data_IF_056487457711
#
_entry.id   IF_056487457711
#
_cell.length_a   1.000
_cell.length_b   1.000
_cell.length_c   1.000
_cell.angle_alpha   90.00
_cell.angle_beta   90.00
_cell.angle_gamma   90.00
#
_symmetry.space_group_name_H-M   'P 1'
#
loop_
_entity.id
_entity.type
_entity.pdbx_description
1 polymer ?
#
# COMPACT_ATOMS: atom_id res chain seq x y z
N UNK A 1 15.97 14.52 11.84
CA UNK A 1 15.01 14.00 10.99
C UNK A 1 15.13 12.40 10.21
N UNK A 2 16.45 12.83 9.29
CA UNK A 2 16.29 11.75 8.81
C UNK A 2 16.21 10.44 9.04
N UNK A 3 16.85 9.75 10.41
CA UNK A 3 16.91 8.69 10.83
C UNK A 3 15.18 8.14 10.60
N UNK A 4 14.75 9.04 11.42
CA UNK A 4 13.00 8.87 11.70
C UNK A 4 12.21 9.03 10.44
N UNK A 5 12.23 9.57 9.50
CA UNK A 5 12.12 9.81 8.09
C UNK A 5 12.14 7.94 7.38
N UNK A 6 14.02 8.03 7.44
CA UNK A 6 13.69 6.09 7.20
C UNK A 6 13.23 4.89 7.83
N UNK A 7 13.11 5.31 9.39
CA UNK A 7 11.68 4.19 9.66
C UNK A 7 10.66 4.10 8.82
N UNK A 8 9.85 5.30 8.42
CA UNK A 8 8.42 5.68 8.35
C UNK A 8 8.26 4.93 6.55
N UNK A 9 9.80 5.49 5.75
CA UNK A 9 9.93 5.01 4.31
C UNK A 9 10.07 3.58 4.70
N UNK A 10 10.51 3.00 5.53
CA UNK A 10 10.78 1.40 4.97
C UNK A 10 9.47 0.42 5.55
N UNK A 11 8.80 1.00 6.61
CA UNK A 11 7.38 0.46 7.28
C UNK A 11 6.16 0.94 5.79
N UNK A 12 6.07 1.90 5.35
CA UNK A 12 5.49 2.41 4.30
C UNK A 12 5.76 1.14 3.00
N UNK A 13 7.27 0.70 2.87
CA UNK A 13 7.26 -0.08 1.50
C UNK A 13 6.65 -1.44 2.19
N UNK A 14 6.61 -1.79 3.36
CA UNK A 14 6.55 -3.07 4.02
C UNK A 14 4.73 -3.28 3.62
N UNK A 15 3.97 -2.38 3.98
CA UNK A 15 2.76 -1.81 3.46
C UNK A 15 2.31 -2.06 2.09
N UNK A 16 3.53 -1.45 1.63
CA UNK A 16 3.06 -1.19 -0.10
C UNK A 16 3.22 -2.67 -0.80
N UNK A 17 4.09 -3.44 -0.72
CA UNK A 17 4.32 -4.64 -0.94
C UNK A 17 3.05 -5.56 -0.33
N UNK A 18 2.71 -5.54 0.61
CA UNK A 18 1.31 -5.82 1.50
C UNK A 18 0.07 -6.06 0.66
N UNK A 19 0.02 -4.67 0.29
CA UNK A 19 -0.92 -4.17 -0.80
C UNK A 19 -1.57 -4.89 -2.44
N UNK A 20 -0.14 -4.54 -2.69
CA UNK A 20 0.39 -5.52 -3.53
C UNK A 20 0.34 -7.47 -3.99
N UNK A 21 0.14 -7.85 -2.65
CA UNK A 21 -0.06 -9.48 -2.93
C UNK A 21 -1.42 -9.69 -2.57
N UNK A 22 -2.45 -8.76 -1.89
CA UNK A 22 -3.65 -8.96 -1.76
C UNK A 22 -4.23 -7.80 -3.18
N UNK A 23 -3.96 -7.09 -3.93
CA UNK A 23 -4.11 -7.40 -5.17
C UNK A 23 -4.26 -8.23 -6.11
N UNK A 24 -3.09 -8.55 -6.06
CA UNK A 24 -2.81 -10.07 -7.07
C UNK A 24 -3.37 -11.05 -6.75
N UNK A 25 -4.29 -11.86 -5.29
CA UNK A 25 -4.89 -12.53 -4.89
C UNK A 25 -6.14 -12.14 -5.54
N UNK A 26 -6.57 -10.42 -5.40
CA UNK A 26 -8.03 -10.12 -5.53
C UNK A 26 -8.46 -10.27 -7.35
N UNK A 27 -7.38 -9.60 -7.95
CA UNK A 27 -7.74 -10.07 -9.19
C UNK A 27 -7.47 -11.36 -9.80
N UNK A 28 -6.42 -12.05 -9.23
CA UNK A 28 -7.16 -13.59 -9.42
C UNK A 28 -8.43 -14.12 -9.60
N UNK A 29 -8.76 -13.81 -8.38
CA UNK A 29 -9.99 -14.30 -7.86
C UNK A 29 -11.51 -13.48 -8.71
N UNK A 30 -11.13 -12.00 -9.57
CA UNK A 30 -12.12 -11.75 -10.10
C UNK A 30 -11.98 -12.01 -11.80
N UNK A 31 -10.75 -12.61 -11.82
CA UNK A 31 -10.58 -12.84 -12.97
C UNK A 31 -11.20 -14.62 -13.20
N UNK A 32 -11.19 -15.19 -12.36
CA UNK A 32 -12.10 -16.25 -12.34
C UNK A 32 -13.27 -16.38 -11.93
N UNK A 33 -14.08 -15.76 -11.11
CA UNK A 33 -15.64 -14.92 -11.18
C UNK A 33 -16.14 -14.36 -12.08
N UNK A 34 -15.28 -13.96 -13.39
CA UNK A 34 -16.23 -13.10 -13.93
C UNK A 34 -16.85 -12.35 -13.96
N UNK A 35 -17.02 -11.13 -12.88
CA UNK A 35 -17.35 -10.55 -12.34
C UNK A 35 -16.47 -8.96 -12.23
N UNK A 36 -16.50 -8.35 -12.84
CA UNK A 36 -15.44 -6.80 -12.51
C UNK A 36 -15.51 -5.52 -12.04
N UNK A 37 -16.55 -5.87 -11.03
CA UNK A 37 -16.95 -4.95 -10.15
C UNK A 37 -16.37 -5.10 -8.71
N UNK A 38 -15.68 -6.42 -8.28
CA UNK A 38 -15.40 -6.72 -7.05
C UNK A 38 -13.91 -5.96 -6.89
N UNK A 39 -13.51 -4.99 -6.83
CA UNK A 39 -12.07 -4.70 -6.38
C UNK A 39 -12.08 -5.09 -5.09
N UNK A 40 -10.65 -5.59 -4.76
CA UNK A 40 -10.21 -6.44 -3.35
C UNK A 40 -9.88 -4.96 -2.35
N UNK A 41 -11.21 -4.71 -1.96
CA UNK A 41 -11.22 -4.07 -0.78
C UNK A 41 -10.16 -3.82 0.34
N UNK A 42 -9.75 -4.83 0.47
CA UNK A 42 -8.00 -4.94 1.59
C UNK A 42 -6.69 -4.20 0.82
N UNK A 43 -6.72 -4.57 -0.16
CA UNK A 43 -5.60 -4.19 -1.05
C UNK A 43 -5.75 -2.87 -1.13
N UNK A 44 -6.64 -2.37 -1.52
CA UNK A 44 -6.94 -1.07 -1.58
C UNK A 44 -6.58 0.16 -0.12
N UNK A 45 -7.25 -0.26 1.22
CA UNK A 45 -6.97 -0.30 2.37
C UNK A 45 -5.45 -0.30 2.43
N UNK A 46 -4.96 -0.90 2.26
CA UNK A 46 -3.19 -1.17 2.73
C UNK A 46 -2.46 0.02 1.69
N UNK A 47 -2.92 -0.38 0.56
CA UNK A 47 -2.82 1.06 -0.74
C UNK A 47 -2.94 2.33 -0.27
N UNK A 48 -3.70 3.05 0.56
CA UNK A 48 -4.09 3.73 1.21
C UNK A 48 -3.15 4.37 1.93
N UNK A 49 -3.28 3.14 3.01
CA UNK A 49 -2.16 3.27 4.30
C UNK A 49 -0.50 3.40 4.02
N UNK A 50 -0.37 2.63 3.05
CA UNK A 50 0.85 3.09 2.36
C UNK A 50 1.58 4.40 1.87
N UNK A 51 0.77 5.18 0.82
CA UNK A 51 0.63 6.59 0.35
C UNK A 51 0.58 7.48 1.72
N UNK A 52 -0.50 7.10 2.44
CA UNK A 52 -0.23 8.48 3.64
C UNK A 52 1.57 7.81 4.56
N UNK A 53 1.53 7.01 5.06
CA UNK A 53 2.18 6.41 5.06
C UNK A 53 3.94 7.36 4.69
N UNK A 54 3.88 6.75 3.51
CA UNK A 54 5.10 7.52 2.49
C UNK A 54 4.99 9.21 2.19
N UNK A 55 3.83 9.70 2.23
CA UNK A 55 3.85 11.38 2.07
C UNK A 55 3.98 11.50 3.61
N UNK A 56 3.82 11.00 4.34
CA UNK A 56 4.11 11.75 5.72
C UNK A 56 5.75 11.80 6.16
N UNK A 57 6.57 10.25 5.79
CA UNK A 57 7.49 10.15 5.23
C UNK A 57 8.85 11.30 4.68
N UNK A 58 8.26 11.78 3.75
CA UNK A 58 8.59 12.65 2.75
C UNK A 58 8.45 14.16 3.46
N UNK A 59 7.08 14.53 4.30
CA UNK A 59 7.58 16.02 4.74
C UNK A 59 8.22 15.76 5.87
N UNK A 60 8.73 14.79 6.96
CA UNK A 60 9.84 14.60 7.68
C UNK A 60 11.06 14.56 7.05
N UNK A 61 11.30 14.40 5.68
CA UNK A 61 12.41 14.03 5.17
C UNK A 61 13.23 15.50 4.63
N UNK A 62 12.01 16.46 4.22
CA UNK A 62 12.85 17.92 3.56
C UNK A 62 12.63 19.06 4.73
N UNK A 63 11.91 18.68 6.14
CA UNK A 63 12.35 19.06 7.40
C UNK A 63 13.08 18.59 7.92
#
# INVERSE_FOLDING_TARGET
>A
MKTLSSIFFSVAMIFFFVSLVFFEIGTRKLRKAGNPKVYDKRGIRFLVLSIILAGVSLLFAFI
#
